data_IF_839162491553
#
_entry.id   IF_839162491553
#
_cell.length_a   1.000
_cell.length_b   1.000
_cell.length_c   1.000
_cell.angle_alpha   90.00
_cell.angle_beta   90.00
_cell.angle_gamma   90.00
#
_symmetry.space_group_name_H-M   'P 1'
#
loop_
_entity.id
_entity.type
_entity.pdbx_description
1 polymer ?
#
# COMPACT_ATOMS: atom_id res chain seq x y z
N UNK A 1 22.47 4.24 27.80
CA UNK A 1 21.58 3.56 27.15
C UNK A 1 21.34 4.42 25.64
N UNK A 2 22.29 4.30 25.02
CA UNK A 2 22.11 5.77 23.96
C UNK A 2 20.95 4.92 22.76
N UNK A 3 20.09 5.82 22.86
CA UNK A 3 18.97 5.60 21.40
C UNK A 3 20.03 5.70 20.06
N UNK A 4 19.79 5.02 19.37
CA UNK A 4 20.44 5.12 18.01
C UNK A 4 19.53 6.40 17.75
N UNK A 5 20.04 7.22 17.23
CA UNK A 5 19.35 8.06 16.16
C UNK A 5 19.52 7.28 14.88
N UNK A 6 18.29 7.12 14.42
CA UNK A 6 18.76 6.72 12.78
C UNK A 6 18.79 7.62 11.77
N UNK A 7 19.70 7.26 11.07
CA UNK A 7 20.71 7.96 10.67
C UNK A 7 19.77 8.35 9.05
N UNK A 8 19.76 9.74 8.45
CA UNK A 8 18.47 10.31 7.22
C UNK A 8 19.27 9.34 5.79
N UNK A 9 17.99 8.19 5.85
CA UNK A 9 18.78 7.33 4.39
C UNK A 9 18.96 5.91 4.36
N UNK A 10 18.76 5.19 6.19
CA UNK A 10 18.99 4.25 6.38
C UNK A 10 17.74 3.58 5.63
N UNK A 11 17.94 2.49 4.77
CA UNK A 11 16.39 1.37 4.74
C UNK A 11 16.11 0.75 5.70
N UNK A 12 14.79 0.76 5.84
CA UNK A 12 14.49 -0.36 7.18
C UNK A 12 14.93 -1.62 7.01
N UNK A 13 16.00 -1.79 8.67
CA UNK A 13 15.47 -3.25 8.75
C UNK A 13 16.41 -3.94 8.24
N UNK A 14 16.72 -5.65 9.08
CA UNK A 14 17.23 -6.70 9.41
C UNK A 14 16.16 -7.15 7.56
N UNK A 15 16.35 -8.41 7.21
CA UNK A 15 16.04 -9.16 6.30
C UNK A 15 14.69 -9.35 6.48
N UNK A 16 14.51 -10.10 7.53
CA UNK A 16 12.72 -10.21 7.82
C UNK A 16 12.10 -9.09 8.12
N UNK A 17 12.90 -7.87 8.21
CA UNK A 17 11.53 -6.41 8.13
C UNK A 17 11.11 -6.15 7.02
N UNK A 18 12.19 -6.43 6.18
CA UNK A 18 11.51 -5.70 4.77
C UNK A 18 11.01 -7.23 4.22
N UNK A 19 10.75 -8.35 4.29
CA UNK A 19 9.97 -8.59 3.95
C UNK A 19 8.31 -8.93 4.58
N UNK A 20 8.59 -8.27 5.82
CA UNK A 20 6.84 -8.00 6.13
C UNK A 20 6.30 -7.07 5.46
N UNK A 21 7.91 -5.75 5.35
CA UNK A 21 6.90 -4.61 4.63
C UNK A 21 6.65 -4.82 3.38
N UNK A 22 7.10 -5.93 2.30
CA UNK A 22 6.64 -6.28 1.17
C UNK A 22 5.30 -6.94 1.36
N UNK A 23 4.82 -8.16 2.69
CA UNK A 23 3.84 -8.40 2.83
C UNK A 23 3.07 -6.76 3.53
N UNK A 24 2.83 -6.62 3.68
CA UNK A 24 1.94 -5.39 4.05
C UNK A 24 1.84 -4.44 2.94
N UNK A 25 2.58 -4.11 1.96
CA UNK A 25 2.67 -3.34 0.69
C UNK A 25 1.25 -4.55 -0.35
N UNK A 26 1.69 -6.04 -0.17
CA UNK A 26 0.45 -6.63 -0.77
C UNK A 26 -0.98 -6.51 0.30
N UNK A 27 -0.90 -6.58 1.43
CA UNK A 27 -1.81 -6.06 2.11
C UNK A 27 -2.46 -4.88 1.91
N UNK A 28 -2.12 -3.74 1.21
CA UNK A 28 -2.61 -2.96 1.69
C UNK A 28 -3.61 -2.48 -0.30
N UNK A 29 -1.98 -3.50 -1.28
CA UNK A 29 -3.19 -3.47 -2.38
C UNK A 29 -4.09 -4.80 -2.89
N UNK A 30 -4.52 -5.57 -1.72
CA UNK A 30 -5.23 -6.33 -1.75
C UNK A 30 -6.78 -5.30 -1.23
N UNK A 31 -6.56 -4.43 -0.33
CA UNK A 31 -7.72 -3.68 0.15
C UNK A 31 -8.29 -2.35 -1.23
N UNK A 32 -6.72 -1.61 -1.79
CA UNK A 32 -7.14 -1.21 -2.86
C UNK A 32 -7.75 -1.96 -4.16
N UNK A 33 -7.73 -3.27 -4.47
CA UNK A 33 -7.80 -3.35 -5.55
C UNK A 33 -9.76 -3.62 -5.48
N UNK A 34 -10.25 -4.33 -4.05
CA UNK A 34 -11.36 -4.99 -4.11
C UNK A 34 -12.37 -3.87 -3.52
N UNK A 35 -13.22 -3.35 -4.19
CA UNK A 35 -14.76 -2.53 -3.96
C UNK A 35 -15.24 -3.71 -2.58
N UNK A 36 -15.37 -5.09 -2.77
CA UNK A 36 -16.12 -5.90 -1.43
C UNK A 36 -14.96 -5.88 0.15
N UNK A 37 -13.59 -5.92 -0.72
CA UNK A 37 -13.21 -5.74 0.68
C UNK A 37 -13.53 -4.37 1.40
N UNK A 38 -13.28 -3.10 0.56
CA UNK A 38 -13.86 -1.83 1.06
C UNK A 38 -15.14 -1.71 1.71
N UNK A 39 -15.71 -2.46 1.38
CA UNK A 39 -17.54 -2.29 1.92
C UNK A 39 -17.19 -3.68 3.08
N UNK A 40 -16.66 -4.36 3.12
CA UNK A 40 -16.24 -5.29 4.54
C UNK A 40 -16.41 -4.07 5.41
N UNK A 41 -14.53 -3.12 4.77
CA UNK A 41 -14.13 -2.80 6.05
C UNK A 41 -15.39 -1.57 6.46
N UNK A 42 -16.26 -1.21 5.50
CA UNK A 42 -17.06 -0.08 6.25
C UNK A 42 -18.01 -0.77 6.94
N UNK A 43 -18.32 -1.89 6.53
CA UNK A 43 -19.40 -3.02 7.75
C UNK A 43 -18.95 -3.17 8.82
N UNK A 44 -17.59 -3.37 9.03
CA UNK A 44 -17.16 -4.11 10.20
C UNK A 44 -16.35 -2.72 11.28
N UNK A 45 -16.31 -1.56 10.60
CA UNK A 45 -16.17 -0.30 11.24
C UNK A 45 -16.91 0.92 10.92
N UNK A 46 -18.10 0.66 11.48
CA UNK A 46 -18.85 1.76 10.88
C UNK A 46 -18.80 3.01 10.89
N UNK A 47 -17.77 3.80 11.95
CA UNK A 47 -17.33 5.26 12.17
C UNK A 47 -16.21 5.13 11.22
N UNK A 48 -15.71 4.38 10.20
CA UNK A 48 -14.80 4.74 9.88
C UNK A 48 -14.67 5.71 8.07
N UNK A 49 -14.10 6.27 7.82
CA UNK A 49 -14.42 6.91 6.16
C UNK A 49 -13.62 5.84 5.51
N UNK A 50 -13.93 4.88 4.82
CA UNK A 50 -13.32 3.83 4.24
C UNK A 50 -12.75 4.79 3.42
N UNK A 51 -12.76 5.95 2.33
CA UNK A 51 -12.22 6.12 1.32
C UNK A 51 -11.23 6.62 2.08
N UNK A 52 -11.22 7.49 2.93
CA UNK A 52 -10.19 8.05 3.66
C UNK A 52 -9.07 7.10 4.23
N UNK A 53 -9.67 5.98 4.99
CA UNK A 53 -8.79 5.35 5.39
C UNK A 53 -8.01 4.53 4.54
N UNK A 54 -8.26 3.77 2.97
CA UNK A 54 -7.94 3.33 1.90
C UNK A 54 -6.68 4.10 1.49
N UNK A 55 -6.88 5.88 1.03
CA UNK A 55 -5.83 6.61 0.93
C UNK A 55 -4.52 6.84 2.69
N UNK A 56 -4.94 6.95 3.74
CA UNK A 56 -4.39 6.89 4.92
C UNK A 56 -3.74 5.73 5.25
N UNK A 57 -4.15 4.40 4.77
CA UNK A 57 -3.15 3.09 5.20
C UNK A 57 -1.72 3.28 4.85
N UNK A 58 -2.00 3.84 3.57
CA UNK A 58 -0.77 3.17 3.09
C UNK A 58 0.34 4.05 3.88
N UNK A 59 0.44 5.06 4.39
CA UNK A 59 1.77 5.94 5.52
C UNK A 59 1.33 5.26 6.49
N UNK A 60 0.27 4.48 7.31
CA UNK A 60 0.69 3.71 8.04
C UNK A 60 1.15 2.60 8.16
N UNK A 61 0.77 1.82 6.89
CA UNK A 61 1.14 0.11 6.95
C UNK A 61 2.66 0.39 6.62
N UNK A 62 2.75 1.48 5.43
CA UNK A 62 4.48 0.92 4.66
C UNK A 62 5.24 2.41 4.64
N UNK A 63 4.58 3.52 5.82
CA UNK A 63 5.55 4.48 6.56
C UNK A 63 5.55 5.65 5.25
N UNK A 64 5.66 6.85 6.04
CA UNK A 64 5.87 8.15 5.46
C UNK A 64 7.22 8.51 4.00
N UNK A 65 7.64 7.12 3.62
CA UNK A 65 8.74 6.77 2.92
C UNK A 65 8.05 6.90 1.21
N UNK A 66 8.15 7.99 0.43
CA UNK A 66 7.22 8.29 -0.78
C UNK A 66 7.78 6.81 -1.49
N UNK A 67 7.11 6.05 -2.27
CA UNK A 67 7.08 4.85 -3.06
C UNK A 67 8.10 4.38 -3.41
N UNK A 68 9.29 6.02 -4.08
CA UNK A 68 10.70 5.82 -4.69
C UNK A 68 11.25 4.81 -3.15
N UNK A 69 11.18 4.97 -2.68
CA UNK A 69 12.24 4.48 -1.76
C UNK A 69 11.95 3.00 -1.54
N UNK A 70 10.36 2.80 -1.40
CA UNK A 70 9.90 1.01 -1.11
C UNK A 70 10.65 0.24 -2.43
N UNK A 71 10.23 1.06 -3.45
CA UNK A 71 10.70 0.04 -4.72
C UNK A 71 12.26 0.20 -4.87
N UNK A 72 12.93 0.47 -4.11
CA UNK A 72 14.11 0.27 -4.19
C UNK A 72 14.71 -0.71 -3.13
N UNK A 73 13.89 -0.95 -2.31
CA UNK A 73 14.07 -2.06 -1.28
C UNK A 73 14.41 -3.37 -2.30
N UNK A 74 15.67 -3.83 -1.29
CA UNK A 74 16.47 -5.00 -1.82
C UNK A 74 15.93 -6.55 -1.83
N UNK A 75 14.66 -6.76 -1.06
CA UNK A 75 13.44 -7.43 -0.99
C UNK A 75 12.82 -7.87 -2.55
N UNK A 76 12.43 -6.60 -2.73
CA UNK A 76 11.34 -6.59 -4.06
C UNK A 76 12.24 -6.74 -5.56
N UNK A 77 11.78 -7.23 -6.21
CA UNK A 77 12.45 -7.70 -7.59
C UNK A 77 12.02 -6.11 -8.33
N UNK A 78 13.27 -6.39 -9.75
CA UNK A 78 12.62 -5.36 -10.76
C UNK A 78 11.23 -5.07 -11.07
N UNK A 79 10.35 -6.14 -11.36
CA UNK A 79 9.22 -5.85 -11.62
C UNK A 79 7.84 -5.01 -10.24
N UNK A 80 8.35 -5.72 -9.19
CA UNK A 80 7.88 -5.14 -8.02
C UNK A 80 8.19 -3.40 -8.17
N UNK A 81 9.18 -3.34 -8.49
CA UNK A 81 9.67 -2.01 -8.24
C UNK A 81 8.87 -1.01 -8.99
N UNK A 82 8.60 -1.48 -10.00
CA UNK A 82 8.73 -0.97 -11.45
C UNK A 82 7.10 -0.61 -10.96
N UNK A 83 6.29 -2.07 -10.87
CA UNK A 83 4.56 -1.92 -10.66
C UNK A 83 4.58 -0.80 -9.80
N UNK A 84 5.40 -0.93 -8.25
CA UNK A 84 4.86 0.45 -7.21
C UNK A 84 5.15 1.77 -8.24
N UNK A 85 6.34 2.16 -8.80
CA UNK A 85 6.44 3.26 -9.44
C UNK A 85 5.47 3.81 -10.35
N UNK A 86 4.77 2.69 -10.90
CA UNK A 86 3.55 3.08 -12.12
C UNK A 86 2.52 2.98 -11.13
N UNK A 87 2.18 2.52 -9.84
CA UNK A 87 0.71 2.57 -9.49
C UNK A 87 0.90 4.12 -8.47
N UNK A 88 2.27 4.31 -7.82
CA UNK A 88 2.58 6.10 -6.97
C UNK A 88 1.59 7.09 -7.62
N UNK A 89 1.77 7.19 -8.54
CA UNK A 89 0.96 8.67 -9.44
C UNK A 89 -0.64 8.76 -9.42
N UNK A 90 -1.11 7.15 -9.64
CA UNK A 90 -2.56 7.31 -9.47
C UNK A 90 -3.22 7.14 -7.91
N UNK A 91 -2.28 6.60 -7.13
CA UNK A 91 -2.32 6.98 -6.15
C UNK A 91 -2.46 8.69 -5.36
N UNK A 92 -1.60 9.09 -6.07
CA UNK A 92 -1.05 10.06 -5.21
C UNK A 92 -2.46 11.12 -5.79
N UNK A 93 -2.90 11.34 -7.10
CA UNK A 93 -4.22 11.59 -7.48
C UNK A 93 -5.16 11.08 -7.13
N UNK A 94 -5.46 9.85 -6.63
CA UNK A 94 -6.63 9.64 -5.92
C UNK A 94 -6.67 10.30 -4.57
N UNK A 95 -5.53 10.20 -4.24
CA UNK A 95 -5.53 11.30 -2.79
C UNK A 95 -5.63 12.88 -3.04
N UNK A 96 -4.96 13.30 -3.57
CA UNK A 96 -5.31 15.09 -4.00
C UNK A 96 -6.69 15.53 -3.99
N UNK A 97 -7.26 14.34 -5.37
CA UNK A 97 -8.63 14.42 -5.56
C UNK A 97 -9.82 13.96 -4.74
N UNK A 98 -9.64 13.28 -3.74
CA UNK A 98 -10.75 12.50 -2.74
C UNK A 98 -11.53 13.95 -2.40
N UNK A 99 -12.95 13.96 -2.60
CA UNK A 99 -13.41 14.90 -1.62
C UNK A 99 -13.38 15.13 0.02
N UNK A 100 -13.47 16.42 0.29
CA UNK A 100 -12.85 16.73 1.17
C UNK A 100 -14.04 16.80 2.60
N UNK A 101 -15.44 16.45 2.07
CA UNK A 101 -16.43 16.27 2.56
C UNK A 101 -16.97 15.10 2.81
N UNK A 102 -16.31 13.86 3.36
CA UNK A 102 -16.10 12.71 4.22
C UNK A 102 -17.32 11.63 3.19
N UNK A 103 -17.23 11.28 1.57
CA UNK A 103 -18.40 11.28 0.84
C UNK A 103 -18.29 9.17 1.37
N UNK A 104 -19.72 8.91 1.20
CA UNK A 104 -19.58 7.39 1.20
C UNK A 104 -18.68 7.08 -0.05
N UNK A 105 -18.65 5.59 0.58
CA UNK A 105 -18.23 4.42 -0.35
C UNK A 105 -18.62 4.31 -1.27
N UNK A 106 -19.90 3.89 -1.60
CA UNK A 106 -20.85 4.02 -2.63
C UNK A 106 -20.50 5.27 -3.27
N UNK A 107 -20.27 6.30 -3.56
CA UNK A 107 -20.12 7.79 -4.28
C UNK A 107 -18.78 7.42 -4.88
N UNK A 108 -17.74 7.61 -4.13
CA UNK A 108 -16.37 7.48 -4.43
C UNK A 108 -16.02 6.16 -5.59
N UNK A 109 -16.84 5.43 -4.80
CA UNK A 109 -16.66 4.38 -6.17
C UNK A 109 -17.43 4.88 -7.90
N UNK A 110 -18.02 5.12 -7.93
CA UNK A 110 -18.60 6.04 -8.99
C UNK A 110 -17.82 6.84 -9.76
N UNK A 111 -16.48 7.52 -8.95
CA UNK A 111 -15.55 8.34 -9.21
C UNK A 111 -14.53 7.66 -10.63
N UNK A 112 -14.27 8.32 -11.43
CA UNK A 112 -13.32 7.37 -12.69
C UNK A 112 -11.79 7.48 -12.22
N UNK A 113 -11.33 7.99 -10.98
CA UNK A 113 -10.37 8.28 -10.50
C UNK A 113 -10.38 6.90 -9.68
N UNK A 114 -11.30 6.79 -8.52
CA UNK A 114 -11.11 5.78 -8.19
C UNK A 114 -11.49 4.40 -8.45
N UNK A 115 -12.24 4.68 -9.33
CA UNK A 115 -11.94 3.48 -10.67
C UNK A 115 -10.42 3.23 -11.07
N UNK A 116 -9.97 3.91 -11.73
CA UNK A 116 -8.47 3.87 -11.92
C UNK A 116 -7.46 3.60 -10.69
N UNK A 117 -7.76 3.97 -9.18
CA UNK A 117 -7.11 3.19 -8.11
C UNK A 117 -6.86 1.59 -8.33
N UNK A 118 -8.14 1.21 -8.53
CA UNK A 118 -8.77 0.02 -8.05
C UNK A 118 -7.66 -0.39 -9.18
N UNK A 119 -8.40 -0.38 -10.44
CA UNK A 119 -7.26 -1.11 -11.62
C UNK A 119 -6.13 -1.60 -11.47
N UNK A 120 -5.07 0.48 -10.96
CA UNK A 120 -3.78 0.44 -10.80
C UNK A 120 -3.41 -0.48 -9.68
N UNK A 121 -4.36 -0.55 -8.91
CA UNK A 121 -3.79 -1.52 -7.53
C UNK A 121 -3.87 -3.16 -7.64
N UNK A 122 -4.96 -3.30 -8.54
CA UNK A 122 -5.14 -5.03 -9.51
C UNK A 122 -3.81 -5.49 -9.87
N UNK A 123 -3.66 -4.44 -10.90
CA UNK A 123 -2.18 -4.32 -11.77
C UNK A 123 -0.93 -5.01 -10.93
N UNK A 124 -0.97 -3.67 -10.04
CA UNK A 124 0.84 -3.88 -8.52
C UNK A 124 0.19 -5.14 -8.11
N UNK A 125 -0.76 -5.61 -7.59
CA UNK A 125 -0.74 -7.05 -7.10
C UNK A 125 -0.45 -7.96 -7.52
N UNK A 126 -0.92 -7.94 -9.14
CA UNK A 126 -0.73 -9.12 -9.52
C UNK A 126 0.70 -9.87 -10.12
N UNK A 127 1.59 -8.32 -9.53
CA UNK A 127 2.64 -8.66 -9.90
C UNK A 127 3.68 -9.07 -8.64
N UNK A 128 2.67 -8.42 -7.31
CA UNK A 128 3.45 -9.61 -6.20
C UNK A 128 3.46 -10.35 -5.86
N UNK A 129 1.49 -11.13 -5.95
CA UNK A 129 1.49 -12.47 -6.33
C UNK A 129 2.23 -13.37 -7.01
N UNK A 130 3.16 -12.98 -8.10
CA UNK A 130 4.27 -13.85 -8.75
C UNK A 130 4.92 -15.03 -7.78
N UNK A 131 5.55 -13.84 -6.46
CA UNK A 131 6.11 -14.59 -5.63
C UNK A 131 5.37 -15.20 -4.46
N UNK A 132 3.95 -14.35 -4.35
CA UNK A 132 3.32 -14.23 -3.33
C UNK A 132 3.71 -13.94 -1.74
N UNK A 133 3.12 -14.19 -0.78
CA UNK A 133 3.48 -13.84 0.33
C UNK A 133 4.47 -14.54 0.82
N UNK A 134 5.80 -14.06 2.19
CA UNK A 134 7.08 -14.35 2.43
C UNK A 134 6.69 -14.70 3.93
N UNK A 135 7.82 -15.37 4.55
CA UNK A 135 7.21 -16.05 6.11
C UNK A 135 7.37 -14.74 6.80
N UNK A 136 6.59 -14.18 8.01
CA UNK A 136 7.05 -13.58 8.98
C UNK A 136 8.31 -13.15 10.03
N UNK A 137 8.04 -15.31 10.28
CA UNK A 137 8.58 -15.64 11.74
C UNK A 137 9.72 -15.89 11.11
N UNK A 138 10.26 -15.90 9.80
CA UNK A 138 12.05 -16.23 9.47
C UNK A 138 12.50 -15.70 8.21
N UNK A 139 13.63 -15.49 8.65
CA UNK A 139 14.55 -14.89 7.37
C UNK A 139 14.30 -16.13 5.54
N UNK A 140 13.81 -15.78 4.87
CA UNK A 140 14.42 -16.63 3.30
C UNK A 140 15.22 -15.63 2.19
N UNK A 141 15.84 -16.53 1.47
CA UNK A 141 17.02 -15.53 0.69
C UNK A 141 15.50 -15.26 -0.91
N UNK A 142 15.84 -13.94 -1.62
CA UNK A 142 15.31 -12.97 -2.90
C UNK A 142 16.16 -13.24 -3.31
#
# INVERSE_FOLDING_TARGET
MTAREASPGEVPGGRLEQQRVRNRIIDYLELVASFEQQLAFEQDVPIAYVPYEVINLWEERVGADLFVRLAALPVLDEAEGEALQIFEPVWERAAEQLPHDFPLLSEVQELGLWKQLRVAGEEALAVFQRRGRMPEDREVPW
#
